data_IF_979175852146
#
_entry.id   IF_979175852146
#
_cell.length_a   1.000
_cell.length_b   1.000
_cell.length_c   1.000
_cell.angle_alpha   90.00
_cell.angle_beta   90.00
_cell.angle_gamma   90.00
#
_symmetry.space_group_name_H-M   'P 1'
#
loop_
_entity.id
_entity.type
_entity.pdbx_description
1 polymer ?
#
# COMPACT_ATOMS: atom_id res chain seq x y z
N UNK A 1 15.89 -30.68 -34.51
CA UNK A 1 16.62 -29.46 -34.96
C UNK A 1 15.79 -28.29 -34.13
N UNK A 2 17.01 -27.70 -33.38
CA UNK A 2 16.61 -26.55 -32.33
C UNK A 2 15.55 -25.33 -33.02
N UNK A 3 14.02 -25.75 -32.02
CA UNK A 3 13.49 -24.51 -32.71
C UNK A 3 14.11 -22.70 -33.13
N UNK A 4 14.29 -22.74 -33.82
CA UNK A 4 14.49 -20.90 -33.58
C UNK A 4 13.90 -20.53 -33.29
N UNK A 5 13.84 -19.55 -31.68
CA UNK A 5 13.16 -18.54 -31.01
C UNK A 5 13.05 -18.00 -32.21
N UNK A 6 11.77 -17.62 -32.47
CA UNK A 6 11.46 -16.47 -33.56
C UNK A 6 11.14 -15.21 -32.64
N UNK A 7 11.60 -14.13 -33.36
CA UNK A 7 11.46 -12.78 -32.47
C UNK A 7 10.25 -12.04 -32.40
N UNK A 8 9.59 -12.73 -33.28
CA UNK A 8 8.14 -12.14 -32.44
C UNK A 8 8.04 -12.79 -31.62
N UNK A 9 8.14 -14.67 -30.82
CA UNK A 9 7.66 -15.06 -29.96
C UNK A 9 8.25 -13.94 -28.58
N UNK A 10 9.61 -13.82 -28.76
CA UNK A 10 10.37 -13.03 -27.56
C UNK A 10 9.45 -11.79 -27.22
N UNK A 11 9.01 -10.84 -28.53
CA UNK A 11 8.36 -9.77 -28.14
C UNK A 11 7.06 -9.98 -27.91
N UNK A 12 6.20 -10.96 -28.19
CA UNK A 12 4.97 -11.27 -27.67
C UNK A 12 5.12 -11.78 -25.91
N UNK A 13 6.41 -12.28 -25.46
CA UNK A 13 6.94 -12.81 -24.20
C UNK A 13 6.92 -11.20 -23.43
N UNK A 14 7.88 -10.91 -23.95
CA UNK A 14 8.35 -9.36 -23.23
C UNK A 14 6.98 -8.51 -23.04
N UNK A 15 6.55 -8.13 -23.60
CA UNK A 15 4.86 -7.81 -23.81
C UNK A 15 3.81 -8.24 -22.98
N UNK A 16 3.90 -9.50 -22.91
CA UNK A 16 3.20 -10.07 -21.76
C UNK A 16 3.93 -9.99 -20.34
N UNK A 17 4.93 -10.08 -19.91
CA UNK A 17 5.64 -9.71 -18.84
C UNK A 17 5.46 -8.61 -18.34
N UNK A 18 5.53 -7.43 -19.69
CA UNK A 18 5.23 -6.22 -19.15
C UNK A 18 3.81 -5.56 -18.37
N UNK A 19 3.28 -6.29 -19.11
CA UNK A 19 1.13 -6.40 -18.89
C UNK A 19 1.36 -6.85 -17.43
N UNK A 20 1.51 -8.32 -17.53
CA UNK A 20 1.59 -8.93 -16.30
C UNK A 20 2.37 -8.19 -15.26
N UNK A 21 3.01 -7.23 -15.30
CA UNK A 21 3.99 -6.41 -14.36
C UNK A 21 3.02 -5.38 -14.01
N UNK A 22 2.55 -4.38 -15.15
CA UNK A 22 1.66 -3.51 -15.01
C UNK A 22 0.48 -3.61 -13.85
N UNK A 23 0.09 -4.67 -14.58
CA UNK A 23 -1.62 -4.96 -13.86
C UNK A 23 -0.73 -5.47 -11.92
N UNK A 24 -0.28 -5.73 -12.25
CA UNK A 24 0.09 -5.74 -10.54
C UNK A 24 0.79 -4.78 -9.84
N UNK A 25 1.52 -3.86 -10.59
CA UNK A 25 1.70 -2.62 -9.74
C UNK A 25 0.09 -1.63 -9.76
N UNK A 26 -0.29 -1.15 -10.85
CA UNK A 26 -1.43 -0.82 -10.82
C UNK A 26 -2.87 -1.55 -9.75
N UNK A 27 -2.65 -2.62 -9.62
CA UNK A 27 -3.68 -3.30 -8.44
C UNK A 27 -3.03 -2.67 -7.23
N UNK A 28 -2.01 -3.18 -7.04
CA UNK A 28 -1.26 -2.68 -5.42
C UNK A 28 -1.23 -1.28 -5.49
N UNK A 29 -1.03 -0.55 -6.29
CA UNK A 29 -1.01 1.16 -6.35
C UNK A 29 -2.69 1.41 -5.85
N UNK A 30 -3.86 0.50 -6.59
CA UNK A 30 -5.06 0.81 -6.34
C UNK A 30 -5.67 0.21 -4.81
N UNK A 31 -5.30 -0.69 -4.34
CA UNK A 31 -5.39 -1.43 -2.98
C UNK A 31 -4.74 -0.62 -2.08
N UNK A 32 -3.82 0.09 -2.30
CA UNK A 32 -2.97 1.12 -1.37
C UNK A 32 -3.50 2.34 -1.11
N UNK A 33 -4.02 3.05 -2.26
CA UNK A 33 -5.08 4.09 -2.32
C UNK A 33 -6.72 3.62 -1.68
N UNK A 34 -7.18 2.66 -1.77
CA UNK A 34 -8.54 2.57 -1.36
C UNK A 34 -7.78 2.12 0.72
N UNK A 35 -7.11 1.62 0.87
CA UNK A 35 -6.57 1.48 2.18
C UNK A 35 -6.45 2.94 2.75
N UNK A 36 -5.35 3.92 2.56
CA UNK A 36 -5.41 5.24 2.76
C UNK A 36 -7.02 5.81 2.61
N UNK A 37 -8.14 5.93 1.64
CA UNK A 37 -9.26 6.53 1.36
C UNK A 37 -9.72 5.80 2.91
N UNK A 38 -10.03 4.23 2.71
CA UNK A 38 -11.02 4.16 4.16
C UNK A 38 -10.25 4.24 5.48
N UNK A 39 -8.89 4.78 6.10
CA UNK A 39 -8.25 5.27 7.09
C UNK A 39 -8.78 6.55 7.07
N UNK A 40 -8.23 7.07 6.21
CA UNK A 40 -9.18 9.62 6.04
C UNK A 40 -11.00 8.75 6.18
N UNK A 41 -11.29 8.12 5.81
CA UNK A 41 -12.93 8.03 5.76
C UNK A 41 -13.25 7.42 6.86
N UNK A 42 -12.22 6.71 7.73
CA UNK A 42 -12.60 6.59 8.99
C UNK A 42 -12.06 8.03 10.08
N UNK A 43 -11.27 8.47 10.01
CA UNK A 43 -10.48 9.99 11.10
C UNK A 43 -12.20 10.48 10.69
N UNK A 44 -12.62 11.01 9.27
CA UNK A 44 -12.86 11.91 8.96
C UNK A 44 -14.65 11.80 9.32
N UNK A 45 -14.96 10.88 9.84
CA UNK A 45 -16.10 9.64 10.05
C UNK A 45 -17.66 9.76 8.90
N UNK A 46 -16.77 10.06 7.59
CA UNK A 46 -17.60 10.02 6.12
C UNK A 46 -17.22 9.03 4.96
N UNK A 47 -18.46 8.46 5.37
CA UNK A 47 -18.77 6.83 4.45
C UNK A 47 -18.43 7.12 3.29
N UNK A 48 -17.28 6.50 2.56
CA UNK A 48 -17.09 6.48 0.64
C UNK A 48 -18.55 6.45 0.09
N UNK A 49 -18.68 6.80 -1.09
CA UNK A 49 -19.48 7.58 -1.81
C UNK A 49 -20.04 6.19 -2.65
N UNK A 50 -21.12 5.43 -2.98
CA UNK A 50 -21.35 4.36 -3.48
C UNK A 50 -20.62 4.56 -5.13
N UNK A 51 -20.51 6.08 -5.36
CA UNK A 51 -19.55 5.94 -7.09
C UNK A 51 -18.17 5.82 -6.81
N UNK A 52 -17.48 6.19 -5.76
CA UNK A 52 -16.10 5.52 -5.34
C UNK A 52 -15.71 4.45 -5.13
N UNK A 53 -17.07 3.79 -4.29
CA UNK A 53 -16.79 2.12 -4.16
C UNK A 53 -16.42 1.45 -5.89
N UNK A 54 -17.72 2.05 -6.42
CA UNK A 54 -17.84 1.26 -7.53
C UNK A 54 -16.36 1.33 -9.17
N UNK A 55 -16.25 2.80 -8.59
CA UNK A 55 -14.58 3.44 -9.41
C UNK A 55 -13.61 2.25 -9.30
N UNK A 56 -13.68 2.21 -7.65
CA UNK A 56 -12.69 1.41 -6.88
C UNK A 56 -12.31 -0.32 -7.75
N UNK A 57 -13.70 -1.01 -7.35
CA UNK A 57 -13.84 -1.84 -8.13
C UNK A 57 -13.70 -2.33 -9.17
N UNK A 58 -13.84 -1.29 -10.08
CA UNK A 58 -13.53 -1.40 -11.71
C UNK A 58 -12.33 -1.21 -11.79
N UNK A 59 -11.40 0.13 -10.98
CA UNK A 59 -10.05 -0.12 -11.39
C UNK A 59 -9.30 -1.56 -11.37
N UNK A 60 -9.47 -1.79 -9.96
CA UNK A 60 -8.82 -3.78 -9.36
C UNK A 60 -9.60 -4.46 -10.63
N UNK A 61 -10.79 -4.56 -10.84
CA UNK A 61 -10.70 -5.42 -11.80
C UNK A 61 -10.42 -5.27 -13.63
N UNK A 62 -10.14 -3.87 -13.48
CA UNK A 62 -9.24 -3.56 -14.80
C UNK A 62 -8.00 -4.26 -15.07
N UNK A 63 -7.29 -3.72 -13.84
CA UNK A 63 -6.01 -4.41 -13.71
C UNK A 63 -6.09 -5.43 -13.65
N UNK A 64 -6.55 -6.33 -12.92
CA UNK A 64 -6.77 -7.83 -12.60
C UNK A 64 -6.90 -8.60 -14.47
N UNK A 65 -7.61 -8.21 -15.10
CA UNK A 65 -7.99 -8.68 -16.64
C UNK A 65 -6.70 -8.27 -17.13
N UNK A 66 -5.90 -6.94 -17.12
CA UNK A 66 -4.54 -6.58 -17.74
C UNK A 66 -3.44 -7.70 -17.30
N UNK A 67 -2.90 -8.29 -16.12
CA UNK A 67 -2.51 -8.51 -15.52
C UNK A 67 -2.66 -10.05 -15.82
N UNK A 68 -4.19 -10.76 -16.04
CA UNK A 68 -4.46 -12.33 -16.59
C UNK A 68 -4.24 -12.43 -18.14
N UNK A 69 -4.17 -11.36 -18.75
CA UNK A 69 -4.12 -11.21 -20.15
C UNK A 69 -2.25 -11.33 -20.44
N UNK A 70 -1.86 -10.67 -19.64
CA UNK A 70 0.11 -10.67 -19.52
C UNK A 70 0.25 -12.09 -19.79
N UNK A 71 -0.25 -12.46 -18.55
CA UNK A 71 0.59 -13.98 -17.45
C UNK A 71 0.23 -14.68 -18.90
N UNK A 72 -0.73 -14.72 -19.18
CA UNK A 72 -1.55 -15.66 -20.02
C UNK A 72 -0.64 -15.67 -21.79
N UNK A 73 -0.27 -14.43 -22.00
CA UNK A 73 0.57 -14.06 -23.08
C UNK A 73 1.70 -14.28 -23.06
N UNK A 74 2.29 -14.19 -21.80
CA UNK A 74 3.77 -14.69 -21.32
C UNK A 74 4.05 -16.06 -21.87
N UNK A 75 3.31 -17.34 -21.49
CA UNK A 75 2.75 -18.41 -21.42
C UNK A 75 2.23 -18.75 -23.12
N UNK A 76 2.46 -17.84 -23.92
CA UNK A 76 2.30 -17.97 -25.89
C UNK A 76 0.68 -18.69 -25.44
N UNK A 77 -0.04 -18.39 -24.86
CA UNK A 77 -1.54 -18.86 -24.73
C UNK A 77 -2.62 -18.06 -25.58
N UNK A 78 -3.50 -18.77 -26.31
CA UNK A 78 -4.46 -17.95 -27.28
C UNK A 78 -5.45 -17.51 -26.48
N UNK A 79 -5.76 -17.72 -25.46
CA UNK A 79 -6.58 -16.93 -24.34
C UNK A 79 -5.97 -15.50 -24.11
N UNK A 80 -4.77 -15.58 -24.30
CA UNK A 80 -4.40 -14.01 -24.31
C UNK A 80 -5.21 -12.81 -25.19
N UNK A 81 -5.29 -13.24 -26.41
CA UNK A 81 -5.76 -12.38 -27.35
C UNK A 81 -7.60 -11.75 -26.88
N UNK A 82 -7.97 -12.67 -26.31
CA UNK A 82 -9.29 -12.67 -25.97
C UNK A 82 -9.72 -11.83 -24.64
N UNK A 83 -8.48 -12.18 -23.79
CA UNK A 83 -8.73 -11.00 -22.18
C UNK A 83 -8.56 -9.60 -22.65
N UNK A 84 -7.08 -9.49 -23.70
CA UNK A 84 -6.44 -8.45 -24.31
C UNK A 84 -7.72 -7.28 -24.79
N UNK A 85 -7.97 -8.16 -26.04
CA UNK A 85 -9.63 -7.53 -26.88
C UNK A 85 -10.60 -7.00 -25.62
N UNK A 86 -10.94 -8.00 -24.49
CA UNK A 86 -11.65 -7.70 -23.14
C UNK A 86 -11.50 -6.30 -22.36
N UNK A 87 -10.20 -6.63 -22.30
CA UNK A 87 -9.78 -5.17 -21.48
C UNK A 87 -9.55 -3.83 -22.07
N UNK A 88 -9.50 -3.98 -23.58
CA UNK A 88 -9.10 -2.76 -24.62
C UNK A 88 -10.54 -2.28 -24.66
N UNK A 89 -11.54 -3.21 -25.11
CA UNK A 89 -12.98 -2.74 -24.74
C UNK A 89 -13.59 -1.99 -23.63
N UNK A 90 -13.32 -2.87 -22.28
CA UNK A 90 -13.16 -1.88 -21.12
C UNK A 90 -12.90 -1.11 -21.06
N UNK A 91 -11.73 -0.62 -21.33
CA UNK A 91 -11.04 1.00 -21.25
C UNK A 91 -11.27 1.23 -22.34
N UNK A 92 -11.59 1.37 -22.69
CA UNK A 92 -12.37 2.13 -24.02
C UNK A 92 -14.14 2.67 -23.32
N UNK A 93 -14.56 1.66 -23.69
CA UNK A 93 -15.84 2.17 -22.62
C UNK A 93 -16.05 2.74 -21.43
N UNK A 94 -14.87 2.85 -20.15
CA UNK A 94 -14.80 3.29 -19.60
C UNK A 94 -14.48 4.60 -20.06
N UNK A 95 -13.19 5.17 -20.83
CA UNK A 95 -12.80 6.47 -21.14
C UNK A 95 -13.61 7.27 -21.66
N UNK A 96 -14.60 7.06 -22.81
CA UNK A 96 -15.40 7.56 -23.39
C UNK A 96 -16.61 7.63 -23.26
N UNK A 97 -17.18 6.46 -22.41
CA UNK A 97 -18.42 6.62 -21.82
C UNK A 97 -18.64 6.54 -20.15
N UNK A 98 -17.79 5.82 -19.58
CA UNK A 98 -18.57 5.60 -18.23
C UNK A 98 -17.83 6.80 -17.57
N UNK A 99 -16.30 6.93 -17.74
CA UNK A 99 -15.85 7.70 -16.36
C UNK A 99 -16.35 10.00 -17.16
N UNK A 100 -16.40 9.74 -18.25
CA UNK A 100 -17.08 11.19 -18.41
C UNK A 100 -18.92 11.56 -17.84
N UNK A 101 -19.78 10.48 -18.11
CA UNK A 101 -20.79 10.23 -17.23
C UNK A 101 -21.14 10.27 -16.46
N UNK A 102 -20.31 9.23 -15.34
CA UNK A 102 -20.85 9.07 -14.05
C UNK A 102 -19.67 9.44 -13.24
N UNK A 103 -18.02 8.97 -13.61
CA UNK A 103 -17.12 9.30 -12.09
C UNK A 103 -16.38 10.61 -12.47
N UNK A 104 -16.68 11.48 -13.82
CA UNK A 104 -15.86 12.65 -13.90
C UNK A 104 -16.39 13.95 -13.72
N UNK A 105 -18.23 13.89 -13.02
CA UNK A 105 -18.94 14.60 -13.42
C UNK A 105 -19.04 15.78 -12.33
N UNK A 106 -18.52 15.33 -11.13
CA UNK A 106 -18.49 16.59 -10.04
C UNK A 106 -16.92 16.72 -9.69
N UNK A 107 -15.58 15.91 -10.22
CA UNK A 107 -14.77 16.41 -9.99
C UNK A 107 -14.07 15.67 -11.40
N UNK A 108 -13.78 16.45 -12.59
CA UNK A 108 -12.88 16.12 -13.92
C UNK A 108 -11.93 16.30 -13.70
N UNK A 109 -11.06 15.17 -14.32
CA UNK A 109 -9.51 14.88 -14.05
C UNK A 109 -8.88 15.97 -15.30
N UNK A 110 -7.77 16.84 -14.77
CA UNK A 110 -7.25 17.72 -15.58
C UNK A 110 -6.47 17.51 -16.84
N UNK A 111 -6.42 18.10 -17.98
CA UNK A 111 -6.23 18.06 -19.52
C UNK A 111 -5.10 17.37 -19.74
N UNK A 112 -4.41 17.20 -18.98
CA UNK A 112 -2.61 16.41 -18.63
C UNK A 112 -3.08 14.80 -18.49
N UNK A 113 -3.88 15.06 -17.25
CA UNK A 113 -4.42 13.45 -16.89
C UNK A 113 -5.24 12.56 -17.82
N UNK A 114 -6.26 13.48 -18.79
CA UNK A 114 -6.95 13.14 -19.80
C UNK A 114 -6.17 12.53 -20.65
N UNK A 115 -4.90 13.48 -21.33
CA UNK A 115 -4.14 12.95 -22.06
C UNK A 115 -3.32 11.93 -21.65
N UNK A 116 -2.70 11.34 -20.54
CA UNK A 116 -2.19 10.84 -20.00
C UNK A 116 -2.78 8.95 -20.27
N UNK A 117 -4.04 9.24 -19.83
CA UNK A 117 -4.76 8.19 -19.87
C UNK A 117 -5.12 7.88 -21.01
N UNK A 118 -5.67 8.81 -22.27
CA UNK A 118 -5.65 8.73 -23.39
C UNK A 118 -4.49 7.60 -24.36
N UNK A 119 -3.34 8.75 -24.19
CA UNK A 119 -2.28 7.77 -24.68
C UNK A 119 -1.88 6.25 -24.11
N UNK A 120 -2.15 6.15 -23.13
CA UNK A 120 -1.60 5.19 -22.13
C UNK A 120 -3.07 3.54 -22.91
N UNK A 121 -3.75 4.51 -23.13
CA UNK A 121 -4.80 3.60 -23.98
C UNK A 121 -4.50 2.97 -25.55
N UNK A 122 -3.86 4.14 -26.34
CA UNK A 122 -3.36 4.31 -27.35
C UNK A 122 -2.29 2.97 -27.75
N UNK A 123 -1.64 3.15 -26.41
CA UNK A 123 -0.20 1.58 -26.26
C UNK A 123 -1.06 0.86 -26.67
N UNK A 124 -2.21 0.65 -25.43
CA UNK A 124 -2.77 -0.82 -25.16
C UNK A 124 -3.07 -1.26 -26.46
N UNK A 125 -3.93 -0.76 -26.70
CA UNK A 125 -4.49 -0.87 -28.13
C UNK A 125 -3.87 -1.40 -29.21
N UNK A 126 -3.20 -0.61 -29.38
CA UNK A 126 -1.42 -1.39 -30.58
C UNK A 126 -1.08 -2.37 -29.94
N UNK A 127 -1.19 -2.89 -28.35
CA UNK A 127 -0.44 -3.73 -28.20
C UNK A 127 -1.57 -5.35 -28.33
N UNK A 128 -2.72 -4.91 -28.00
CA UNK A 128 -3.84 -5.64 -28.46
C UNK A 128 -4.22 -6.19 -29.89
N UNK A 129 -3.86 -5.08 -30.92
CA UNK A 129 -3.90 -5.45 -32.24
C UNK A 129 -2.99 -6.63 -32.76
N UNK A 130 -1.44 -5.88 -32.01
CA UNK A 130 -0.24 -7.20 -32.50
C UNK A 130 -0.67 -8.76 -31.88
N UNK A 131 -1.02 -8.57 -30.50
CA UNK A 131 -1.51 -10.19 -29.92
C UNK A 131 -2.81 -10.99 -30.67
N UNK A 132 -3.79 -9.71 -31.28
CA UNK A 132 -4.98 -10.67 -31.95
C UNK A 132 -4.11 -10.75 -33.55
N UNK A 133 -3.25 -10.07 -34.02
CA UNK A 133 -2.61 -10.73 -35.16
C UNK A 133 -1.78 -11.63 -34.83
N UNK A 134 -1.37 -11.92 -33.78
CA UNK A 134 -0.32 -12.88 -33.18
C UNK A 134 -1.34 -14.49 -33.38
N UNK A 135 -2.15 -14.56 -32.65
CA UNK A 135 -3.23 -14.97 -32.66
C UNK A 135 -3.93 -15.31 -34.23
N UNK A 136 -4.38 -14.88 -34.68
CA UNK A 136 -4.90 -15.23 -36.46
C UNK A 136 -3.90 -15.74 -37.04
N UNK A 137 -2.48 -15.26 -36.56
CA UNK A 137 -1.35 -15.89 -37.31
C UNK A 137 -1.23 -17.72 -37.05
N UNK A 138 -1.44 -18.16 -36.07
CA UNK A 138 -1.38 -19.38 -35.23
C UNK A 138 -0.42 -19.36 -34.90
N UNK A 139 0.20 -18.21 -34.25
CA UNK A 139 1.41 -17.68 -33.15
C UNK A 139 1.02 -18.27 -31.59
N UNK A 140 -0.20 -18.39 -31.29
CA UNK A 140 -0.63 -18.60 -29.87
C UNK A 140 -0.76 -19.59 -29.54
N UNK A 141 -0.25 -20.85 -28.93
CA UNK A 141 -1.11 -22.28 -28.71
C UNK A 141 -2.78 -22.17 -27.81
N UNK A 142 -3.03 -22.72 -29.00
CA UNK A 142 -4.96 -23.26 -28.30
C UNK A 142 -4.79 -23.95 -27.12
N UNK A 143 -5.90 -23.62 -26.03
CA UNK A 143 -5.57 -24.43 -24.56
C UNK A 143 -5.98 -25.85 -24.82
N UNK A 144 -6.43 -26.36 -25.75
CA UNK A 144 -6.93 -27.60 -25.82
C UNK A 144 -5.36 -28.45 -26.03
N UNK A 145 -4.08 -27.65 -27.02
CA UNK A 145 -3.05 -27.75 -27.02
C UNK A 145 -1.20 -27.72 -26.23
N UNK A 146 -1.94 -26.99 -24.75
CA UNK A 146 -1.33 -26.58 -24.03
C UNK A 146 -0.76 -27.31 -23.32
N UNK A 147 0.65 -27.64 -22.95
CA UNK A 147 1.00 -27.89 -21.91
C UNK A 147 0.35 -28.29 -20.62
N UNK A 148 0.62 -29.09 -20.05
CA UNK A 148 0.08 -29.30 -18.60
C UNK A 148 0.90 -28.26 -17.16
N UNK A 149 2.11 -28.51 -17.57
CA UNK A 149 3.26 -27.65 -17.27
C UNK A 149 2.91 -25.91 -17.35
N UNK A 150 2.56 -24.98 -18.66
CA UNK A 150 1.80 -24.09 -18.86
C UNK A 150 0.72 -23.89 -18.00
N UNK A 151 -0.38 -24.52 -17.91
CA UNK A 151 -1.33 -24.52 -17.56
C UNK A 151 -1.82 -24.43 -16.20
N UNK A 152 -0.76 -25.29 -15.18
CA UNK A 152 -0.16 -25.01 -14.09
C UNK A 152 0.29 -23.76 -14.08
N UNK A 153 1.47 -23.42 -14.19
CA UNK A 153 1.81 -22.19 -14.33
C UNK A 153 0.99 -21.18 -14.04
N UNK A 154 0.39 -20.74 -15.22
CA UNK A 154 -0.53 -19.62 -15.63
C UNK A 154 -1.54 -19.89 -13.93
N UNK A 155 -2.38 -21.26 -14.05
CA UNK A 155 -3.49 -21.31 -13.19
C UNK A 155 -2.59 -21.10 -11.53
N UNK A 156 -1.78 -20.98 -11.27
CA UNK A 156 -0.91 -20.68 -9.51
C UNK A 156 -1.01 -19.64 -9.75
N UNK A 157 -0.13 -18.87 -10.52
CA UNK A 157 0.19 -17.29 -10.56
C UNK A 157 -1.56 -16.56 -10.64
N UNK A 158 -2.32 -17.12 -11.17
CA UNK A 158 -3.53 -16.03 -11.33
C UNK A 158 -4.01 -16.22 -10.15
N UNK A 159 -4.12 -17.51 -8.83
CA UNK A 159 -4.42 -18.07 -7.99
C UNK A 159 -3.90 -17.15 -6.69
N UNK A 160 -2.77 -17.32 -6.71
CA UNK A 160 -1.59 -16.44 -5.94
C UNK A 160 -1.82 -14.93 -6.05
N UNK A 161 -2.00 -14.29 -7.45
CA UNK A 161 -2.82 -13.05 -7.03
C UNK A 161 -3.55 -12.88 -6.97
N UNK A 162 -5.07 -13.80 -7.36
CA UNK A 162 -6.22 -13.93 -6.62
C UNK A 162 -6.18 -13.86 -4.68
N UNK A 163 -5.38 -14.44 -4.61
CA UNK A 163 -5.62 -14.68 -2.87
C UNK A 163 -4.70 -13.93 -2.71
N UNK A 164 -4.13 -13.17 -3.02
CA UNK A 164 -3.36 -11.88 -2.70
C UNK A 164 -4.03 -10.50 -2.64
N UNK A 165 -4.64 -10.64 -3.38
CA UNK A 165 -6.05 -9.61 -3.66
C UNK A 165 -7.16 -10.06 -2.08
N UNK A 166 -7.32 -10.98 -2.18
CA UNK A 166 -8.82 -11.15 -0.97
C UNK A 166 -8.11 -10.96 0.02
N UNK A 167 -7.02 -11.88 -0.09
CA UNK A 167 -5.97 -11.20 1.84
C UNK A 167 -6.00 -9.71 1.68
N UNK A 168 -5.94 -8.71 1.08
CA UNK A 168 -5.74 -7.28 0.98
C UNK A 168 -6.89 -6.82 1.06
N UNK A 169 -7.98 -7.14 0.46
CA UNK A 169 -9.64 -6.81 1.11
C UNK A 169 -10.05 -7.50 2.04
N UNK A 170 -9.97 -8.56 2.52
CA UNK A 170 -10.52 -8.37 3.65
C UNK A 170 -9.47 -8.41 4.66
N UNK A 171 -8.04 -7.87 4.34
CA UNK A 171 -7.97 -6.71 5.79
C UNK A 171 -8.15 -5.38 5.60
N UNK A 172 -9.44 -5.63 6.68
CA UNK A 172 -9.92 -4.27 7.57
C UNK A 172 -8.99 -4.05 8.25
N UNK A 173 -8.05 -2.80 8.00
CA UNK A 173 -7.97 -2.21 9.46
C UNK A 173 -9.14 -2.48 10.43
N UNK A 174 -9.60 -2.83 11.64
CA UNK A 174 -10.62 -2.84 12.37
C UNK A 174 -9.80 -0.94 12.63
N UNK A 175 -10.88 0.24 11.71
CA UNK A 175 -11.14 1.41 12.55
C UNK A 175 -11.32 1.37 13.42
N UNK A 176 -10.16 2.29 14.44
CA UNK A 176 -10.62 2.31 16.04
C UNK A 176 -12.35 3.02 15.58
N UNK A 177 -13.36 2.54 15.97
CA UNK A 177 -14.27 3.01 16.20
C UNK A 177 -14.46 4.71 16.83
N UNK A 178 -14.39 5.57 15.85
CA UNK A 178 -15.51 6.66 16.24
C UNK A 178 -13.98 7.18 17.27
N UNK A 179 -12.90 7.58 16.50
CA UNK A 179 -11.82 8.93 17.47
C UNK A 179 -13.07 10.40 17.30
N UNK A 180 -13.94 10.59 17.64
CA UNK A 180 -14.23 12.15 17.40
C UNK A 180 -13.72 12.59 18.53
N UNK A 181 -13.15 13.83 18.06
CA UNK A 181 -12.47 15.01 19.18
C UNK A 181 -12.56 15.05 20.59
N UNK A 182 -13.62 15.25 20.81
CA UNK A 182 -14.23 15.15 22.24
C UNK A 182 -15.37 13.98 23.15
N UNK A 183 -14.82 12.97 23.54
CA UNK A 183 -15.80 12.21 23.93
C UNK A 183 -15.09 10.95 24.30
N UNK A 184 -15.09 11.05 25.85
CA UNK A 184 -14.68 9.81 26.89
C UNK A 184 -15.67 8.06 26.37
N UNK A 185 -15.35 7.51 25.58
CA UNK A 185 -15.78 5.90 25.58
C UNK A 185 -14.62 5.33 25.78
N UNK A 186 -14.61 4.51 26.90
CA UNK A 186 -13.87 3.01 27.51
C UNK A 186 -13.62 2.01 26.11
N UNK A 187 -12.48 2.26 25.11
CA UNK A 187 -11.96 0.78 24.22
C UNK A 187 -10.95 0.71 25.22
N UNK A 188 -11.52 -0.40 26.01
CA UNK A 188 -10.45 -0.48 27.08
C UNK A 188 -9.75 -1.81 25.71
N UNK A 189 -7.82 -1.17 25.83
CA UNK A 189 -7.62 -2.47 25.02
C UNK A 189 -8.12 -4.04 25.76
N UNK A 190 -7.65 -4.92 24.53
CA UNK A 190 -7.88 -6.49 24.92
C UNK A 190 -7.23 -6.39 26.39
N UNK A 191 -5.72 -6.26 26.68
CA UNK A 191 -5.14 -6.13 27.66
C UNK A 191 -4.05 -4.74 27.64
N UNK A 192 -3.60 -4.51 29.12
CA UNK A 192 -3.30 -3.02 29.04
C UNK A 192 -2.07 -2.36 28.05
N UNK A 193 -1.66 -1.53 27.26
CA UNK A 193 -0.69 -1.04 26.02
C UNK A 193 0.51 -1.32 27.00
N UNK A 194 1.04 -1.36 28.05
CA UNK A 194 2.09 -1.58 28.45
C UNK A 194 2.71 -3.28 28.54
N UNK A 195 2.03 -3.94 28.44
CA UNK A 195 2.21 -5.36 27.85
C UNK A 195 2.61 -5.75 26.43
N UNK A 196 3.02 -4.93 26.21
CA UNK A 196 3.09 -5.29 24.52
C UNK A 196 4.48 -5.55 24.42
N UNK A 197 5.03 -6.31 23.44
CA UNK A 197 6.45 -7.54 23.20
C UNK A 197 7.24 -6.05 22.29
N UNK A 198 6.36 -5.13 21.99
CA UNK A 198 7.19 -4.38 20.46
C UNK A 198 6.73 -2.92 20.92
N UNK A 199 7.53 -2.24 21.91
CA UNK A 199 7.51 -1.01 21.99
C UNK A 199 8.55 -0.37 21.06
N UNK A 200 7.87 1.12 19.93
CA UNK A 200 7.87 1.71 19.36
C UNK A 200 8.22 3.16 20.28
N UNK A 201 9.84 4.26 20.50
CA UNK A 201 9.30 5.30 20.84
C UNK A 201 9.79 6.76 19.98
N UNK A 202 8.68 6.99 20.43
CA UNK A 202 7.78 8.37 19.02
C UNK A 202 7.45 9.31 19.65
N UNK A 203 7.70 10.62 19.37
CA UNK A 203 7.12 11.68 20.07
C UNK A 203 5.58 12.05 18.60
N UNK A 204 5.08 12.11 19.37
CA UNK A 204 3.36 12.75 18.68
C UNK A 204 2.27 13.62 18.93
N UNK A 205 2.14 14.24 18.78
CA UNK A 205 0.95 15.34 19.51
C UNK A 205 0.68 15.07 20.56
N UNK A 206 0.32 15.84 21.40
CA UNK A 206 -0.34 15.47 22.88
C UNK A 206 0.16 13.94 23.00
N UNK A 207 0.97 12.90 22.49
CA UNK A 207 0.36 11.94 22.95
C UNK A 207 2.33 11.49 24.36
N UNK A 208 1.88 10.30 24.72
CA UNK A 208 3.01 10.08 25.50
C UNK A 208 4.12 9.15 24.63
N UNK A 209 5.55 8.77 25.02
CA UNK A 209 6.46 8.43 24.15
C UNK A 209 6.77 7.38 23.92
N UNK A 210 5.61 6.60 24.46
CA UNK A 210 6.00 5.02 24.30
C UNK A 210 5.17 4.91 23.52
N UNK A 211 4.85 3.78 22.10
CA UNK A 211 3.67 3.21 21.80
C UNK A 211 4.06 1.82 21.65
N UNK A 212 2.90 0.99 21.65
CA UNK A 212 2.61 -0.26 21.81
C UNK A 212 2.34 -0.54 20.12
N UNK A 213 3.13 -2.08 19.66
CA UNK A 213 3.19 -2.30 17.92
C UNK A 213 2.49 -3.74 17.94
N UNK A 214 1.93 -4.52 19.02
CA UNK A 214 1.06 -5.67 18.64
C UNK A 214 0.52 -5.24 18.09
N UNK A 215 -0.22 -6.93 16.86
CA UNK A 215 -1.26 -7.15 16.30
C UNK A 215 -2.36 -6.50 16.73
N UNK A 216 -2.67 -7.29 18.09
CA UNK A 216 -3.86 -6.72 18.80
C UNK A 216 -3.80 -5.17 19.64
N UNK A 217 -2.60 -4.82 20.00
CA UNK A 217 -2.43 -3.25 20.91
C UNK A 217 -1.89 -2.19 20.13
N UNK A 218 -2.79 -1.20 19.71
CA UNK A 218 -1.88 0.17 19.53
C UNK A 218 -1.81 1.75 19.47
N UNK A 219 -1.57 2.00 19.99
CA UNK A 219 -1.71 3.25 20.63
C UNK A 219 -0.36 3.91 21.61
N UNK A 220 -0.36 5.26 22.34
CA UNK A 220 0.69 5.61 22.99
C UNK A 220 0.11 5.16 24.59
N UNK A 221 1.71 5.24 25.66
CA UNK A 221 1.34 4.77 26.98
C UNK A 221 2.46 5.36 27.72
N UNK A 222 2.32 5.65 28.84
CA UNK A 222 2.74 6.54 30.17
C UNK A 222 4.07 5.56 30.31
N UNK A 223 5.82 5.74 30.23
CA UNK A 223 6.99 5.33 30.92
C UNK A 223 6.21 4.62 32.13
N UNK A 224 5.78 5.06 32.93
CA UNK A 224 5.42 5.01 34.03
C UNK A 224 5.58 3.54 33.99
N UNK A 225 4.46 2.92 32.85
CA UNK A 225 3.50 1.47 33.23
C UNK A 225 4.78 0.43 33.03
N UNK A 226 6.01 0.85 32.80
CA UNK A 226 7.08 -0.20 32.12
C UNK A 226 7.73 -0.25 33.41
N UNK A 227 8.31 0.21 34.39
CA UNK A 227 8.69 -0.21 35.99
C UNK A 227 9.93 -0.02 35.37
N UNK A 228 10.47 1.37 34.21
CA UNK A 228 11.81 1.67 33.89
C UNK A 228 12.42 2.64 35.40
N UNK A 229 13.77 2.61 34.92
CA UNK A 229 14.58 3.99 35.78
C UNK A 229 13.56 5.38 35.78
N UNK A 230 13.68 6.21 37.07
CA UNK A 230 13.72 7.08 37.23
C UNK A 230 14.09 8.36 36.26
N UNK A 231 15.41 8.17 35.84
CA UNK A 231 15.93 8.94 34.71
C UNK A 231 15.33 8.48 33.29
N UNK A 232 15.43 7.28 33.19
CA UNK A 232 14.94 7.00 31.86
C UNK A 232 13.30 7.31 31.44
N UNK A 233 12.54 7.47 32.51
CA UNK A 233 11.16 8.26 32.69
C UNK A 233 11.11 9.56 32.53
N UNK A 234 11.90 10.34 33.15
CA UNK A 234 11.28 11.41 33.11
C UNK A 234 12.56 11.56 31.85
N UNK A 235 13.56 11.12 31.08
CA UNK A 235 14.64 11.58 30.10
C UNK A 235 12.81 11.79 28.66
N UNK A 236 12.38 10.72 28.90
CA UNK A 236 11.11 9.93 27.63
C UNK A 236 9.96 11.21 28.22
N UNK A 237 9.94 11.66 28.94
CA UNK A 237 8.62 12.86 29.20
C UNK A 237 9.15 13.90 28.57
N UNK A 238 10.37 14.41 29.01
CA UNK A 238 10.81 15.56 28.45
C UNK A 238 11.17 15.80 27.03
N UNK A 239 11.22 14.79 26.79
CA UNK A 239 11.67 14.67 25.26
C UNK A 239 10.29 14.38 24.55
N UNK A 240 9.55 13.86 25.03
CA UNK A 240 7.96 14.08 24.46
C UNK A 240 7.37 15.69 24.25
N UNK A 241 7.69 15.94 25.93
CA UNK A 241 7.15 17.51 25.84
C UNK A 241 7.98 18.70 25.05
N UNK A 242 9.12 18.36 24.99
CA UNK A 242 9.87 19.36 23.78
C UNK A 242 9.38 18.98 22.77
N UNK A 243 9.00 18.50 22.03
CA UNK A 243 8.68 17.69 20.30
C UNK A 243 7.00 18.67 20.70
N UNK A 244 6.04 18.46 21.80
CA UNK A 244 4.72 19.28 21.76
C UNK A 244 4.87 20.81 22.00
N UNK A 245 5.68 21.35 22.25
CA UNK A 245 6.49 22.56 22.93
C UNK A 245 7.13 23.44 21.18
N UNK A 246 7.56 22.71 20.48
CA UNK A 246 7.89 23.31 19.26
C UNK A 246 6.47 22.72 18.08
N UNK A 247 5.10 22.64 18.35
CA UNK A 247 3.93 22.53 17.11
C UNK A 247 3.72 24.24 17.35
N UNK A 248 3.30 24.52 16.27
CA UNK A 248 2.49 26.01 16.18
C UNK A 248 1.19 25.82 15.97
N UNK A 249 0.99 26.81 17.12
CA UNK A 249 -0.70 26.93 17.34
C UNK A 249 -1.60 27.31 16.82
N UNK A 250 -1.10 28.15 15.71
CA UNK A 250 -1.91 28.62 14.97
C UNK A 250 -2.11 27.89 13.16
N UNK A 251 -0.68 27.43 13.12
CA UNK A 251 -0.97 25.72 12.12
C UNK A 251 0.36 24.54 12.79
N UNK A 252 -1.16 23.61 12.95
CA UNK A 252 -0.25 22.17 13.82
C UNK A 252 0.65 21.80 12.29
N UNK A 253 0.39 21.68 11.07
CA UNK A 253 1.17 21.15 10.10
C UNK A 253 2.44 22.59 9.89
N UNK A 254 2.84 22.98 10.89
CA UNK A 254 4.76 23.81 10.99
C UNK A 254 4.96 23.19 12.12
N UNK A 255 5.84 23.15 12.31
CA UNK A 255 6.84 22.93 13.32
C UNK A 255 7.63 24.51 13.96
N UNK A 256 8.14 25.15 15.04
CA UNK A 256 8.68 25.80 15.26
C UNK A 256 9.92 26.04 15.47
N UNK A 257 10.79 24.32 15.15
CA UNK A 257 11.91 24.00 15.26
C UNK A 257 12.90 24.55 13.60
N UNK A 258 13.77 24.35 13.82
CA UNK A 258 14.82 24.24 12.36
C UNK A 258 15.20 23.20 12.26
N UNK A 259 15.70 22.62 11.19
CA UNK A 259 16.28 21.25 10.91
C UNK A 259 17.17 21.16 12.18
N UNK A 260 18.23 21.98 12.23
CA UNK A 260 19.12 21.37 13.34
C UNK A 260 18.39 20.78 15.01
N UNK A 261 17.60 21.31 15.42
CA UNK A 261 16.67 20.94 16.23
C UNK A 261 15.69 19.95 15.85
N UNK A 262 15.04 19.74 15.07
CA UNK A 262 14.62 18.61 14.73
C UNK A 262 15.93 17.44 14.64
N UNK A 263 16.80 17.48 14.20
CA UNK A 263 17.86 16.43 14.03
C UNK A 263 18.53 15.91 15.27
N UNK A 264 18.83 17.41 16.35
CA UNK A 264 19.02 17.06 18.12
C UNK A 264 17.83 16.01 18.71
N UNK A 265 16.64 16.42 18.43
CA UNK A 265 15.40 15.61 18.93
C UNK A 265 15.60 14.21 18.69
N UNK A 266 15.74 13.94 17.22
CA UNK A 266 15.90 13.08 16.58
C UNK A 266 17.24 11.79 17.45
N UNK A 267 18.05 12.34 17.42
CA UNK A 267 19.04 11.99 17.96
C UNK A 267 18.99 11.25 19.14
N UNK A 268 18.32 12.49 20.13
CA UNK A 268 17.88 11.93 21.77
C UNK A 268 17.33 11.31 21.64
N UNK A 269 15.67 10.85 20.69
CA UNK A 269 14.96 9.80 21.04
C UNK A 269 15.47 8.74 20.54
N UNK A 270 16.43 8.36 20.23
CA UNK A 270 17.60 7.32 19.48
C UNK A 270 17.88 6.66 20.37
N UNK A 271 18.50 8.14 21.33
CA UNK A 271 19.37 7.36 22.62
C UNK A 271 18.99 6.98 23.14
N UNK A 272 17.66 7.51 23.85
CA UNK A 272 16.54 6.89 24.86
C UNK A 272 16.08 5.45 24.09
N UNK A 273 15.50 5.33 23.53
CA UNK A 273 15.52 4.02 22.81
C UNK A 273 16.36 3.33 23.06
N UNK A 274 17.73 3.32 22.65
CA UNK A 274 18.71 2.75 23.29
C UNK A 274 18.82 2.40 24.05
N UNK A 275 18.53 2.94 25.78
CA UNK A 275 18.35 3.28 26.89
C UNK A 275 17.51 2.58 27.58
N UNK A 276 15.74 2.41 26.53
CA UNK A 276 15.15 1.44 27.01
C UNK A 276 15.30 0.15 26.72
N UNK A 277 15.91 -0.61 25.58
CA UNK A 277 16.08 -1.52 25.05
C UNK A 277 17.21 -2.47 26.24
N UNK A 278 18.09 -1.70 26.68
CA UNK A 278 18.95 -1.47 27.63
C UNK A 278 18.34 -2.02 28.96
N UNK A 279 17.37 -1.00 29.46
CA UNK A 279 16.54 -1.90 30.91
C UNK A 279 15.42 -2.46 31.10
N UNK A 280 15.17 -2.68 29.28
CA UNK A 280 14.08 -3.63 29.29
C UNK A 280 14.73 -4.99 28.02
N UNK A 281 15.89 -5.63 28.21
CA UNK A 281 16.10 -6.90 27.09
C UNK A 281 14.71 -7.42 26.52
N UNK A 282 13.92 -7.70 26.95
CA UNK A 282 12.53 -8.69 27.01
C UNK A 282 11.70 -7.98 25.99
N UNK A 283 11.88 -6.87 25.42
CA UNK A 283 11.23 -5.97 24.83
C UNK A 283 11.75 -6.29 23.21
N UNK A 284 11.38 -6.22 22.18
CA UNK A 284 11.70 -5.39 20.75
C UNK A 284 11.16 -4.00 20.95
N UNK A 285 12.52 -2.97 21.07
CA UNK A 285 12.21 -1.34 20.62
C UNK A 285 12.76 -1.37 19.23
N UNK A 286 11.13 -0.17 19.18
CA UNK A 286 11.95 0.46 17.75
C UNK A 286 11.77 2.17 18.05
N UNK A 287 12.56 3.02 16.87
CA UNK A 287 12.65 4.39 17.55
C UNK A 287 12.14 4.66 16.04
N UNK A 288 11.23 5.71 15.71
CA UNK A 288 10.91 6.54 14.24
C UNK A 288 11.86 7.65 13.65
N UNK A 289 12.52 7.13 12.74
CA UNK A 289 13.52 8.13 11.96
C UNK A 289 12.56 8.82 11.15
N UNK A 290 12.88 10.26 10.94
CA UNK A 290 12.10 11.15 9.89
C UNK A 290 12.44 10.53 8.32
N UNK A 291 13.83 9.87 8.13
CA UNK A 291 14.05 9.81 6.99
C UNK A 291 13.96 7.78 6.73
N UNK A 292 14.17 7.43 7.40
CA UNK A 292 14.22 6.02 7.29
C UNK A 292 12.80 5.28 7.65
N UNK A 293 11.93 5.93 8.46
CA UNK A 293 10.50 5.08 9.37
C UNK A 293 11.05 4.86 10.67
N UNK A 294 10.51 3.46 10.88
CA UNK A 294 10.33 2.60 11.91
C UNK A 294 11.89 1.76 11.65
N UNK A 295 12.90 2.32 12.56
CA UNK A 295 13.89 1.05 12.94
C UNK A 295 14.04 0.28 14.23
N UNK A 296 14.14 -0.95 13.85
CA UNK A 296 14.52 -1.69 15.20
C UNK A 296 15.72 -1.23 15.71
N UNK A 297 15.99 -0.92 17.66
CA UNK A 297 17.15 -0.71 18.36
C UNK A 297 17.54 -1.97 18.95
N UNK A 298 18.84 -2.16 18.37
CA UNK A 298 19.77 -3.42 18.85
C UNK A 298 21.05 -3.34 19.87
N UNK A 299 20.85 -4.03 20.94
CA UNK A 299 21.84 -3.47 22.39
C UNK A 299 23.01 -3.25 22.11
N UNK A 300 23.63 -3.61 20.83
CA UNK A 300 25.05 -3.36 20.74
C UNK A 300 25.44 -2.15 19.87
N UNK A 301 24.24 -1.02 19.41
CA UNK A 301 24.71 -0.03 18.76
C UNK A 301 25.72 1.10 19.28
N UNK A 302 26.16 1.71 19.20
CA UNK A 302 27.26 2.95 20.06
C UNK A 302 26.14 3.96 19.94
N UNK A 303 25.74 4.65 21.10
CA UNK A 303 25.32 6.09 21.49
C UNK A 303 25.95 6.99 20.82
#
# INVERSE_FOLDING_TARGET
MPESIELTDILLRVIGAFYAFAGFVATRAGLTSHFLDRAIAAIAAKRPTPIENAQNAWLVAASALVLAGGVSLLAGLEPAAWVFAASTLGQAAYIFVVAPRYFDRDDPPDPQGRRQTTNAFVVYAAATALVLWAAWRGRLTPLQDATTAELVAVAAALLLYAGYVARTLWWTPRAPAGGGLFGTTSDTPSRPLHESKRVKVMADYGCDPLWALDEDLYGCFAPEDLALSPELTSGLRAWAAAYDGALNGDDASTSLWGEAQHAAHAAEGRRLAGRLKRERPDLMVYVLEGDTGVVEVHPDEPT
#
